data_IF_036629966805
#
_entry.id   IF_036629966805
#
_cell.length_a   1.000
_cell.length_b   1.000
_cell.length_c   1.000
_cell.angle_alpha   90.00
_cell.angle_beta   90.00
_cell.angle_gamma   90.00
#
_symmetry.space_group_name_H-M   'P 1'
#
loop_
_entity.id
_entity.type
_entity.pdbx_description
1 polymer ?
#
# COMPACT_ATOMS: atom_id res chain seq x y z
N UNK A 1 22.04 -19.56 45.27
CA UNK A 1 22.21 -19.24 43.30
C UNK A 1 22.28 -20.74 42.92
N UNK A 2 20.72 -21.21 42.31
CA UNK A 2 20.22 -22.33 41.89
C UNK A 2 20.45 -22.23 40.40
N UNK A 3 21.21 -23.22 39.79
CA UNK A 3 21.27 -23.24 38.17
C UNK A 3 19.59 -23.75 37.50
N UNK A 4 19.03 -23.56 37.17
CA UNK A 4 17.98 -24.25 36.04
C UNK A 4 19.02 -25.03 34.99
N UNK A 5 18.12 -26.34 35.03
CA UNK A 5 18.46 -27.29 33.83
C UNK A 5 17.42 -27.20 33.21
N UNK A 6 18.14 -27.62 31.32
CA UNK A 6 17.03 -27.51 30.41
C UNK A 6 16.46 -28.49 30.14
N UNK A 7 14.91 -28.90 29.80
CA UNK A 7 13.78 -29.51 29.84
C UNK A 7 14.15 -29.87 28.25
N UNK A 8 14.98 -31.43 28.33
CA UNK A 8 14.68 -31.97 26.99
C UNK A 8 13.35 -32.01 26.38
N UNK A 9 13.02 -31.59 25.24
CA UNK A 9 11.74 -32.00 24.45
C UNK A 9 12.29 -33.34 23.71
N UNK A 10 11.41 -34.86 24.09
CA UNK A 10 11.21 -35.97 23.67
C UNK A 10 9.99 -35.97 22.14
N UNK A 11 10.55 -35.56 21.36
CA UNK A 11 10.03 -35.05 19.92
C UNK A 11 9.65 -36.48 19.34
N UNK A 12 10.68 -37.70 19.19
CA UNK A 12 10.94 -38.70 18.92
C UNK A 12 10.34 -40.01 18.10
N UNK A 13 8.99 -40.02 19.55
CA UNK A 13 8.45 -41.63 19.72
C UNK A 13 7.19 -41.10 18.78
N UNK A 14 6.65 -40.51 18.53
CA UNK A 14 5.00 -40.79 17.91
C UNK A 14 5.29 -40.27 15.91
N UNK A 15 6.21 -39.99 15.48
CA UNK A 15 6.39 -39.95 13.82
C UNK A 15 7.17 -41.37 13.69
N UNK A 16 7.54 -42.54 14.20
CA UNK A 16 7.82 -43.85 14.16
C UNK A 16 6.38 -44.57 14.18
N UNK A 17 5.68 -44.61 15.11
CA UNK A 17 4.30 -45.07 15.40
C UNK A 17 3.85 -44.66 14.06
N UNK A 18 3.26 -43.78 13.63
CA UNK A 18 2.30 -43.23 12.68
C UNK A 18 2.74 -43.91 11.38
N UNK A 19 4.20 -43.76 10.84
CA UNK A 19 4.75 -44.96 9.61
C UNK A 19 3.95 -46.12 9.75
N UNK A 20 4.39 -46.82 10.55
CA UNK A 20 3.94 -48.44 10.88
C UNK A 20 2.34 -48.96 10.77
N UNK A 21 1.77 -47.98 11.53
CA UNK A 21 0.27 -48.48 11.14
C UNK A 21 0.37 -48.33 9.80
N UNK A 22 0.34 -47.06 8.76
CA UNK A 22 0.01 -46.75 7.31
C UNK A 22 0.71 -47.95 6.97
N UNK A 23 1.81 -48.50 6.73
CA UNK A 23 2.45 -49.22 6.20
C UNK A 23 1.88 -50.96 6.76
N UNK A 24 1.46 -50.87 7.35
CA UNK A 24 0.87 -52.20 7.79
C UNK A 24 -0.69 -52.52 7.30
N UNK A 25 -1.17 -51.32 7.22
CA UNK A 25 -2.88 -51.43 6.55
C UNK A 25 -2.90 -51.46 5.14
N UNK A 26 -1.51 -50.86 4.60
CA UNK A 26 -1.69 -51.52 3.13
C UNK A 26 -1.13 -52.96 2.91
N UNK A 27 -0.60 -53.85 3.82
CA UNK A 27 -0.50 -55.04 3.30
C UNK A 27 -1.81 -56.07 3.49
N UNK A 28 -2.62 -55.26 4.13
CA UNK A 28 -4.06 -56.02 4.38
C UNK A 28 -5.03 -56.02 3.12
N UNK A 29 -4.70 -55.18 2.17
CA UNK A 29 -6.00 -54.64 1.31
C UNK A 29 -5.65 -55.77 0.09
N UNK A 30 -7.01 -55.98 -0.97
CA UNK A 30 -7.05 -57.09 -1.66
C UNK A 30 -6.79 -56.22 -2.89
N UNK A 31 -5.24 -56.78 -3.71
CA UNK A 31 -5.36 -56.17 -5.19
C UNK A 31 -6.19 -55.64 -5.72
N UNK A 32 -7.20 -56.24 -5.68
CA UNK A 32 -8.41 -55.48 -6.45
C UNK A 32 -8.80 -53.37 -6.10
N UNK A 33 -8.76 -53.74 -4.61
CA UNK A 33 -9.05 -52.45 -4.33
C UNK A 33 -8.01 -51.52 -4.28
N UNK A 34 -6.96 -52.09 -3.96
CA UNK A 34 -5.24 -51.15 -3.93
C UNK A 34 -5.49 -49.77 -5.77
N UNK A 35 -5.99 -49.96 -6.10
CA UNK A 35 -6.15 -49.14 -7.68
C UNK A 35 -7.30 -48.19 -7.41
N UNK A 36 -7.91 -49.05 -6.88
CA UNK A 36 -9.51 -47.68 -7.09
C UNK A 36 -8.81 -46.84 -5.98
N UNK A 37 -8.22 -47.36 -4.65
CA UNK A 37 -8.06 -46.00 -3.61
C UNK A 37 -6.71 -45.71 -4.18
N UNK A 38 -5.88 -45.94 -4.86
CA UNK A 38 -4.68 -44.80 -5.59
C UNK A 38 -5.70 -43.93 -6.23
N UNK A 39 -6.55 -44.82 -7.45
CA UNK A 39 -7.31 -43.48 -7.80
C UNK A 39 -7.85 -42.12 -7.31
N UNK A 40 -8.42 -42.88 -6.03
CA UNK A 40 -8.87 -42.06 -5.49
C UNK A 40 -7.80 -40.60 -4.64
N UNK A 41 -7.11 -41.63 -4.26
CA UNK A 41 -5.95 -40.57 -3.85
C UNK A 41 -5.53 -39.72 -4.78
N UNK A 42 -5.44 -39.73 -5.98
CA UNK A 42 -4.62 -39.35 -7.45
C UNK A 42 -5.93 -38.04 -7.61
N UNK A 43 -7.32 -38.24 -7.44
CA UNK A 43 -8.36 -37.59 -7.35
C UNK A 43 -8.65 -36.36 -6.15
N UNK A 44 -8.38 -37.21 -5.30
CA UNK A 44 -8.21 -36.01 -4.55
C UNK A 44 -7.08 -35.43 -4.31
N UNK A 45 -5.77 -35.63 -4.78
CA UNK A 45 -4.57 -34.78 -4.69
C UNK A 45 -4.98 -33.93 -6.39
N UNK A 46 -5.92 -34.05 -7.02
CA UNK A 46 -5.92 -33.54 -7.97
C UNK A 46 -6.75 -32.10 -7.95
N UNK A 47 -7.97 -32.45 -7.06
CA UNK A 47 -9.18 -31.64 -6.48
C UNK A 47 -8.16 -30.63 -5.67
N UNK A 48 -7.35 -30.71 -4.95
CA UNK A 48 -6.46 -30.23 -3.81
C UNK A 48 -5.72 -29.38 -4.51
N UNK A 49 -5.31 -29.85 -5.39
CA UNK A 49 -4.53 -29.27 -6.35
C UNK A 49 -4.35 -28.31 -7.37
N UNK A 50 -5.98 -28.03 -7.69
CA UNK A 50 -6.29 -26.99 -7.97
C UNK A 50 -6.00 -25.96 -7.07
N UNK A 51 -5.13 -24.86 -7.82
CA UNK A 51 -4.80 -23.19 -6.99
C UNK A 51 -6.23 -23.24 -6.23
N UNK A 52 -6.20 -23.01 -5.11
CA UNK A 52 -7.16 -22.38 -4.19
C UNK A 52 -6.79 -20.74 -4.36
N UNK A 53 -6.11 -20.66 -5.36
CA UNK A 53 -5.79 -19.22 -5.30
C UNK A 53 -6.27 -19.45 -7.23
N UNK A 54 -7.65 -19.57 -6.95
CA UNK A 54 -8.58 -18.91 -7.96
C UNK A 54 -8.16 -17.16 -8.15
N UNK A 55 -7.39 -16.80 -9.21
CA UNK A 55 -6.90 -15.56 -9.87
C UNK A 55 -8.09 -14.49 -8.90
N UNK A 56 -8.35 -14.42 -7.65
CA UNK A 56 -8.92 -13.33 -7.29
C UNK A 56 -9.04 -12.07 -8.38
N UNK A 57 -9.80 -12.02 -9.32
CA UNK A 57 -9.69 -10.92 -10.19
C UNK A 57 -8.88 -10.15 -9.47
N UNK A 58 -7.58 -10.04 -10.54
CA UNK A 58 -6.54 -8.88 -10.05
C UNK A 58 -7.44 -7.73 -9.78
N UNK A 59 -7.09 -6.60 -9.08
CA UNK A 59 -8.10 -5.63 -8.19
C UNK A 59 -7.71 -4.61 -9.46
N UNK A 60 -9.01 -4.82 -10.36
CA UNK A 60 -8.58 -4.14 -11.58
C UNK A 60 -7.80 -2.94 -11.59
N UNK A 61 -6.72 -3.13 -12.13
CA UNK A 61 -5.70 -2.63 -12.01
C UNK A 61 -5.90 -0.78 -12.25
N UNK A 62 -5.93 -0.47 -10.37
CA UNK A 62 -6.95 0.93 -10.20
C UNK A 62 -6.96 1.74 -11.62
N UNK A 63 -8.13 2.35 -12.18
CA UNK A 63 -8.02 2.81 -13.02
C UNK A 63 -7.28 4.29 -13.21
N UNK A 64 -6.51 4.44 -11.78
CA UNK A 64 -5.55 5.11 -11.58
C UNK A 64 -4.74 5.66 -12.52
N UNK A 65 -4.30 4.84 -13.66
CA UNK A 65 -3.12 5.02 -14.65
C UNK A 65 -4.03 5.41 -16.25
N UNK A 66 -5.30 5.18 -16.00
CA UNK A 66 -6.13 5.93 -17.08
C UNK A 66 -6.66 7.51 -16.07
N UNK A 67 -6.33 7.81 -15.39
CA UNK A 67 -6.98 9.29 -14.99
C UNK A 67 -5.90 10.08 -15.12
N UNK A 68 -6.61 11.71 -16.08
CA UNK A 68 -5.33 12.64 -15.89
C UNK A 68 -4.55 12.52 -14.89
N UNK A 69 -3.32 13.01 -15.37
CA UNK A 69 -2.20 13.52 -14.24
C UNK A 69 -2.44 14.75 -13.75
N UNK A 70 -1.97 14.95 -12.96
CA UNK A 70 -1.81 16.78 -12.45
C UNK A 70 -0.39 17.39 -12.70
N UNK A 71 -0.80 18.73 -12.75
CA UNK A 71 0.86 19.83 -13.00
C UNK A 71 1.14 20.47 -12.24
N UNK A 72 2.15 20.70 -12.06
CA UNK A 72 2.94 21.52 -11.21
C UNK A 72 3.63 22.80 -11.68
N UNK A 73 3.55 23.77 -11.28
CA UNK A 73 4.56 24.90 -11.25
C UNK A 73 5.00 25.73 -10.20
N UNK A 74 6.43 25.79 -10.07
CA UNK A 74 6.86 26.53 -8.80
C UNK A 74 7.02 27.84 -9.57
N UNK A 75 6.48 28.68 -8.03
CA UNK A 75 5.57 29.86 -8.16
C UNK A 75 7.46 30.86 -7.47
N UNK A 76 7.89 30.37 -6.52
CA UNK A 76 8.98 31.23 -5.60
C UNK A 76 9.39 30.12 -4.72
N UNK A 77 10.58 29.83 -4.98
CA UNK A 77 11.37 29.88 -3.69
C UNK A 77 12.05 30.59 -2.91
N UNK A 78 12.49 31.07 -1.73
CA UNK A 78 12.76 31.85 -0.47
C UNK A 78 13.32 31.23 0.20
N UNK A 79 14.96 31.61 0.29
CA UNK A 79 15.27 31.34 1.83
C UNK A 79 14.64 31.72 3.16
N UNK A 80 14.56 31.20 4.22
CA UNK A 80 13.88 31.52 5.57
C UNK A 80 15.52 32.14 6.69
N UNK A 81 15.53 33.17 6.59
CA UNK A 81 16.46 34.05 7.16
C UNK A 81 16.52 34.07 8.59
N UNK A 82 15.51 33.60 9.50
CA UNK A 82 15.54 33.13 10.95
C UNK A 82 15.86 32.21 10.82
N UNK A 83 15.62 30.89 10.25
CA UNK A 83 15.22 29.40 10.29
C UNK A 83 16.47 28.91 9.20
N UNK A 84 17.98 29.26 9.55
CA UNK A 84 18.72 28.86 9.03
C UNK A 84 18.95 27.23 7.82
N UNK A 85 19.12 26.99 6.61
CA UNK A 85 19.00 25.72 6.56
C UNK A 85 17.29 25.50 5.75
N UNK A 86 16.50 26.62 5.98
CA UNK A 86 15.05 26.24 5.35
C UNK A 86 15.19 26.78 4.12
N UNK A 87 14.08 26.97 3.19
CA UNK A 87 13.30 27.57 2.21
C UNK A 87 11.60 27.62 2.55
N UNK A 88 10.95 28.33 2.34
CA UNK A 88 9.87 28.48 1.52
C UNK A 88 9.43 28.10 0.21
N UNK A 89 9.10 27.01 -0.34
CA UNK A 89 8.50 27.11 -1.97
C UNK A 89 7.17 27.14 -1.91
N UNK A 90 6.58 27.91 -3.19
CA UNK A 90 5.60 27.98 -3.38
C UNK A 90 5.26 27.45 -4.72
N UNK A 91 4.35 26.78 -4.95
CA UNK A 91 3.97 25.87 -5.79
C UNK A 91 2.37 25.85 -6.71
N UNK A 92 1.92 26.41 -7.72
CA UNK A 92 0.72 25.95 -8.35
C UNK A 92 0.36 24.50 -8.30
N UNK A 93 -0.66 24.04 -8.14
CA UNK A 93 -0.60 22.52 -8.72
C UNK A 93 -2.46 22.94 -9.48
N UNK A 94 -2.01 22.44 -10.94
CA UNK A 94 -3.65 22.01 -11.29
C UNK A 94 -4.13 20.84 -11.49
N UNK A 95 -5.41 20.84 -11.12
CA UNK A 95 -5.92 19.38 -11.55
C UNK A 95 -6.91 19.42 -12.53
N UNK A 96 -6.55 18.52 -13.89
CA UNK A 96 -7.68 18.65 -14.86
C UNK A 96 -8.84 17.67 -14.15
N UNK A 97 -10.35 17.52 -14.84
CA UNK A 97 -11.36 17.12 -14.44
C UNK A 97 -11.03 15.25 -13.98
N UNK A 98 -11.35 14.78 -12.87
CA UNK A 98 -10.88 13.42 -12.50
C UNK A 98 -9.24 13.23 -12.27
N UNK A 99 -8.77 14.08 -12.15
CA UNK A 99 -6.84 14.15 -12.30
C UNK A 99 -7.01 13.45 -11.04
N UNK A 100 -5.61 12.93 -10.99
CA UNK A 100 -5.34 12.19 -9.96
C UNK A 100 -3.56 12.19 -9.56
N UNK A 101 -3.29 12.23 -8.44
CA UNK A 101 -1.46 12.58 -7.91
C UNK A 101 -1.75 11.04 -7.14
N UNK A 102 -0.70 9.87 -7.19
CA UNK A 102 -0.60 8.93 -6.53
C UNK A 102 0.35 9.50 -5.71
N UNK A 103 0.18 8.30 -4.45
CA UNK A 103 1.10 8.00 -3.58
C UNK A 103 2.52 9.04 -3.83
N UNK A 104 2.58 9.52 -2.67
CA UNK A 104 3.89 10.21 -2.59
C UNK A 104 4.24 10.55 -1.15
N UNK A 105 5.34 11.57 -0.70
CA UNK A 105 6.12 12.17 0.30
C UNK A 105 6.32 13.34 0.06
N UNK A 106 6.36 14.07 1.03
CA UNK A 106 7.02 15.55 0.75
C UNK A 106 7.98 15.78 2.25
N UNK A 107 9.29 16.06 1.70
CA UNK A 107 10.71 16.16 2.23
C UNK A 107 10.58 17.02 4.05
N UNK A 108 9.66 18.27 3.14
CA UNK A 108 9.33 19.52 4.60
C UNK A 108 7.76 19.47 4.80
N UNK A 109 6.92 20.47 5.32
CA UNK A 109 5.64 20.62 5.81
C UNK A 109 5.29 21.13 4.70
N UNK A 110 3.68 20.89 4.49
CA UNK A 110 3.26 21.67 3.48
C UNK A 110 2.18 21.87 3.69
N UNK A 111 1.78 23.38 3.61
CA UNK A 111 0.07 23.70 3.44
C UNK A 111 -0.37 23.98 2.17
N UNK A 112 -1.69 23.13 1.87
CA UNK A 112 -2.09 23.12 0.75
C UNK A 112 -3.84 24.25 0.74
N UNK A 113 -4.26 25.18 -0.18
CA UNK A 113 -5.00 26.31 0.18
C UNK A 113 -5.59 25.87 -1.60
N UNK A 114 -7.09 25.57 -1.02
CA UNK A 114 -7.64 25.38 -2.27
C UNK A 114 -8.34 26.66 -3.25
N UNK A 115 -7.61 26.56 -4.61
CA UNK A 115 -7.89 28.18 -4.90
C UNK A 115 -9.39 28.32 -5.93
N UNK A 116 -9.71 26.73 -6.34
CA UNK A 116 -10.38 26.67 -6.86
C UNK A 116 -11.25 25.08 -7.32
N UNK A 117 -12.80 25.28 -7.22
CA UNK A 117 -13.08 23.93 -7.34
C UNK A 117 -12.72 22.62 -6.19
N UNK A 118 -12.70 21.50 -5.92
CA UNK A 118 -13.02 20.60 -4.68
C UNK A 118 -11.91 19.87 -5.25
N UNK A 119 -11.27 19.83 -3.97
CA UNK A 119 -9.78 18.76 -3.68
C UNK A 119 -10.37 17.46 -2.80
N UNK A 120 -10.10 15.86 -3.67
CA UNK A 120 -10.13 15.08 -1.95
C UNK A 120 -8.54 14.80 -1.82
N UNK A 121 -8.32 14.64 -0.39
CA UNK A 121 -6.80 14.28 -0.13
C UNK A 121 -7.33 13.04 1.09
N UNK A 122 -5.78 12.29 1.05
CA UNK A 122 -6.06 11.79 2.16
C UNK A 122 -4.05 11.40 2.23
N UNK A 123 -4.30 11.30 3.65
CA UNK A 123 -2.96 10.93 4.55
C UNK A 123 -2.62 9.69 5.37
N UNK A 124 -1.44 9.03 4.88
CA UNK A 124 -1.75 7.69 5.72
C UNK A 124 -2.32 7.51 6.93
N UNK A 125 -3.00 6.75 6.97
CA UNK A 125 -3.56 6.52 8.33
C UNK A 125 -4.77 7.73 9.11
N UNK A 126 -5.27 8.61 8.36
CA UNK A 126 -6.21 9.35 8.66
C UNK A 126 -7.48 9.17 7.51
N UNK A 127 -8.42 9.68 7.52
CA UNK A 127 -9.85 9.52 6.93
C UNK A 127 -9.43 10.60 5.32
N UNK A 128 -10.22 10.32 4.57
CA UNK A 128 -10.06 11.38 3.46
C UNK A 128 -11.06 12.24 3.75
N UNK A 129 -10.09 13.20 3.13
CA UNK A 129 -10.69 14.86 3.26
C UNK A 129 -11.47 15.03 1.69
N UNK A 130 -12.25 16.20 2.15
CA UNK A 130 -12.90 16.98 0.57
C UNK A 130 -12.98 18.11 1.49
N UNK A 131 -11.82 19.17 0.34
CA UNK A 131 -11.33 20.43 0.57
C UNK A 131 -11.97 21.56 -0.50
N UNK A 132 -12.94 22.42 -0.67
CA UNK A 132 -13.24 23.46 -1.28
C UNK A 132 -12.49 24.80 -1.28
N UNK A 133 -12.76 25.17 -2.54
CA UNK A 133 -12.01 26.85 -2.50
C UNK A 133 -12.44 27.72 -1.27
N UNK A 134 -10.83 28.12 -1.00
CA UNK A 134 -10.66 28.98 0.66
C UNK A 134 -10.74 27.83 1.50
N UNK A 135 -10.35 27.09 1.43
CA UNK A 135 -10.27 25.56 2.60
C UNK A 135 -8.55 24.88 2.52
N UNK A 136 -8.05 24.48 3.97
CA UNK A 136 -6.44 24.47 3.37
C UNK A 136 -6.50 23.18 3.80
N UNK A 137 -5.47 22.28 4.05
CA UNK A 137 -4.71 21.20 4.38
C UNK A 137 -3.65 21.35 4.81
N UNK A 138 -3.24 20.60 5.91
CA UNK A 138 -1.73 20.48 6.08
C UNK A 138 -1.36 18.69 6.13
N UNK A 139 -0.07 19.09 5.39
CA UNK A 139 0.68 17.61 5.30
C UNK A 139 1.90 17.72 6.05
N UNK A 140 2.25 17.07 7.32
CA UNK A 140 3.66 16.93 8.28
C UNK A 140 4.93 16.33 7.35
N UNK A 141 5.83 17.02 7.65
CA UNK A 141 7.00 15.99 6.89
C UNK A 141 7.17 14.57 6.88
N UNK A 142 7.54 13.85 5.85
CA UNK A 142 7.35 12.68 5.47
C UNK A 142 6.60 11.78 5.57
N UNK A 143 4.92 12.36 6.22
CA UNK A 143 3.77 11.72 5.98
C UNK A 143 3.88 10.95 4.55
N UNK A 144 2.89 9.77 4.57
CA UNK A 144 2.31 9.72 3.60
C UNK A 144 0.97 10.25 2.97
N UNK A 145 1.56 11.01 1.36
CA UNK A 145 -0.06 11.49 1.32
C UNK A 145 -0.27 10.23 0.22
N UNK A 146 -1.67 9.79 0.47
CA UNK A 146 -1.90 8.44 -0.23
C UNK A 146 -2.25 8.79 -1.32
N UNK A 147 -3.28 10.11 -1.86
CA UNK A 147 -3.39 10.40 -2.80
C UNK A 147 -4.15 11.94 -2.76
N UNK A 148 -3.91 12.76 -3.98
CA UNK A 148 -5.20 13.89 -4.14
C UNK A 148 -5.59 13.70 -5.52
N UNK A 149 -6.80 14.58 -5.36
CA UNK A 149 -7.59 13.81 -6.64
C UNK A 149 -8.84 14.90 -6.67
N UNK A 150 -8.63 15.39 -8.02
CA UNK A 150 -10.46 16.45 -8.44
C UNK A 150 -11.32 15.42 -8.89
N UNK A 151 -12.64 15.30 -7.69
CA UNK A 151 -13.48 14.78 -8.02
C UNK A 151 -14.62 15.12 -9.00
N UNK A 152 -14.67 16.08 -9.85
CA UNK A 152 -15.33 16.89 -10.33
C UNK A 152 -14.94 15.94 -11.64
N UNK A 153 -15.97 15.83 -12.67
CA UNK A 153 -15.60 14.67 -14.35
C UNK A 153 -15.42 16.24 -15.38
N UNK A 154 -16.14 17.44 -14.89
CA UNK A 154 -16.09 18.33 -15.64
C UNK A 154 -15.50 19.62 -15.47
N UNK A 155 -15.48 19.98 -14.20
CA UNK A 155 -14.65 21.26 -13.86
C UNK A 155 -12.96 20.91 -13.29
N UNK A 156 -12.49 22.01 -14.02
CA UNK A 156 -10.96 21.73 -12.96
C UNK A 156 -11.13 22.13 -11.73
N UNK A 157 -9.95 21.77 -10.86
CA UNK A 157 -9.86 22.10 -9.63
C UNK A 157 -8.27 22.65 -9.91
N UNK A 158 -7.48 24.09 -8.47
CA UNK A 158 -6.67 24.33 -8.54
C UNK A 158 -6.10 24.19 -6.79
N UNK A 159 -4.82 24.32 -6.57
CA UNK A 159 -4.40 24.90 -5.93
C UNK A 159 -3.59 25.43 -5.45
N UNK A 160 -2.83 25.86 -4.22
CA UNK A 160 -1.22 26.67 -4.08
C UNK A 160 -1.15 25.68 -2.99
N UNK A 161 0.27 25.02 -3.17
CA UNK A 161 0.96 24.33 -2.01
C UNK A 161 2.37 24.93 -1.21
N UNK A 162 2.45 25.10 -0.42
CA UNK A 162 3.59 26.11 0.18
C UNK A 162 3.97 25.50 1.30
N UNK A 163 5.36 24.75 0.84
CA UNK A 163 6.43 24.43 1.31
C UNK A 163 7.26 24.54 2.38
N UNK A 164 7.84 24.52 3.43
CA UNK A 164 8.49 24.44 4.30
C UNK A 164 9.49 23.34 4.50
N UNK A 165 11.01 23.35 4.09
CA UNK A 165 11.80 22.16 3.72
C UNK A 165 12.81 22.90 3.41
N UNK A 166 13.88 22.03 3.10
CA UNK A 166 15.14 22.19 3.48
C UNK A 166 15.73 23.55 1.94
N UNK A 167 16.65 24.40 1.95
CA UNK A 167 17.19 25.26 1.73
C UNK A 167 17.64 25.29 0.21
N UNK A 168 17.23 23.68 -0.30
CA UNK A 168 17.80 23.72 -1.60
C UNK A 168 16.40 23.60 -2.54
N UNK A 169 15.43 24.00 -2.17
CA UNK A 169 13.93 24.13 -3.21
C UNK A 169 14.11 23.14 -4.27
N UNK A 170 14.12 21.81 -3.67
CA UNK A 170 13.98 20.67 -4.14
C UNK A 170 14.67 19.38 -3.78
N UNK A 171 14.22 18.15 -4.01
CA UNK A 171 13.01 17.45 -4.73
C UNK A 171 11.90 17.92 -3.57
N UNK A 172 10.90 18.06 -4.00
CA UNK A 172 9.26 18.15 -3.18
C UNK A 172 8.92 17.29 -3.00
N UNK A 173 8.68 16.26 -3.65
CA UNK A 173 8.36 15.05 -4.11
C UNK A 173 9.22 13.94 -3.75
N UNK A 174 9.00 13.17 -2.79
CA UNK A 174 9.32 11.58 -2.67
C UNK A 174 8.68 10.68 -2.68
N UNK A 175 9.52 9.12 -2.89
CA UNK A 175 8.70 7.92 -3.58
C UNK A 175 7.99 7.90 -2.10
N UNK A 176 6.77 6.99 -2.82
CA UNK A 176 5.92 6.53 -1.09
C UNK A 176 6.58 5.73 0.00
#
# INVERSE_FOLDING_TARGET
MRAARPHRHQVGAGVAALSLVLAAGWALIPHGSKREAVQWLDDVCSSVSRPMFSSAPTPAASNEAARPATSSKVISCEALPHVPGNSVTTVIVDFPPLAYSPAHRHPGSVTAIILEGTIRSQLGGGPVGTYKTGETFFEPPGTLHVFAENPDPVRPAKLVAVFVADENCGPLLLPP
#
